data_IF_181247123710
#
_entry.id   IF_181247123710
#
_cell.length_a   1.000
_cell.length_b   1.000
_cell.length_c   1.000
_cell.angle_alpha   90.00
_cell.angle_beta   90.00
_cell.angle_gamma   90.00
#
_symmetry.space_group_name_H-M   'P 1'
#
loop_
_entity.id
_entity.type
_entity.pdbx_description
1 polymer ?
#
# COMPACT_ATOMS: atom_id res chain seq x y z
N UNK A 1 13.30 -8.24 0.70
CA UNK A 1 13.67 -9.05 -0.34
C UNK A 1 12.45 -10.36 0.04
N UNK A 2 11.90 -10.33 -1.66
CA UNK A 2 10.69 -11.27 -1.97
C UNK A 2 10.93 -13.18 -2.03
N UNK A 3 10.11 -14.28 -1.44
CA UNK A 3 10.45 -15.27 -1.40
C UNK A 3 10.03 -15.72 -2.81
N UNK A 4 9.66 -15.39 -3.88
CA UNK A 4 9.40 -15.43 -5.03
C UNK A 4 10.03 -14.83 -6.47
N UNK A 5 10.15 -15.56 -7.63
CA UNK A 5 10.70 -15.41 -8.55
C UNK A 5 10.20 -14.68 -9.45
N UNK A 6 10.49 -13.83 -10.93
CA UNK A 6 9.94 -13.53 -11.85
C UNK A 6 9.38 -14.21 -12.50
N UNK A 7 8.41 -14.53 -13.40
CA UNK A 7 7.29 -13.47 -13.45
C UNK A 7 6.57 -13.96 -11.65
N UNK A 8 6.09 -12.63 -11.54
CA UNK A 8 5.82 -12.53 -9.72
C UNK A 8 3.85 -13.00 -9.93
N UNK A 9 3.78 -13.76 -9.15
CA UNK A 9 1.84 -14.03 -8.67
C UNK A 9 1.11 -13.12 -9.12
N UNK A 10 0.18 -13.40 -9.78
CA UNK A 10 -0.96 -12.30 -10.33
C UNK A 10 -1.78 -11.58 -8.71
N UNK A 11 -1.23 -12.45 -7.78
CA UNK A 11 -1.89 -11.42 -6.24
C UNK A 11 -0.80 -10.72 -5.85
N UNK A 12 0.02 -10.26 -6.68
CA UNK A 12 0.75 -9.37 -6.42
C UNK A 12 0.63 -8.11 -7.26
N UNK A 13 -0.42 -7.80 -8.30
CA UNK A 13 -1.03 -7.64 -9.33
C UNK A 13 -2.29 -7.45 -9.46
N UNK A 14 -2.52 -6.41 -8.64
CA UNK A 14 -4.05 -6.17 -8.23
C UNK A 14 -4.69 -4.86 -8.76
N UNK A 15 -5.77 -4.61 -9.56
CA UNK A 15 -6.39 -3.45 -9.84
C UNK A 15 -6.68 -2.61 -8.13
N UNK A 16 -6.95 -1.24 -8.47
CA UNK A 16 -7.35 -0.40 -7.28
C UNK A 16 -8.99 -0.87 -6.99
N UNK A 17 -9.00 -0.43 -5.93
CA UNK A 17 -10.61 -1.07 -5.20
C UNK A 17 -11.51 0.45 -6.00
N UNK A 18 -12.56 0.19 -6.28
CA UNK A 18 -13.79 1.48 -6.52
C UNK A 18 -13.83 1.90 -5.04
N UNK A 19 -13.79 3.34 -4.97
CA UNK A 19 -13.99 4.02 -3.96
C UNK A 19 -15.28 5.24 -4.47
N UNK A 20 -15.96 5.36 -3.10
CA UNK A 20 -16.90 6.11 -3.03
C UNK A 20 -16.10 7.72 -3.08
N UNK A 21 -17.50 9.16 -3.63
CA UNK A 21 -16.55 9.82 -4.10
C UNK A 21 -15.96 10.77 -2.53
N UNK A 22 -16.81 10.59 -1.42
CA UNK A 22 -15.76 10.94 0.25
C UNK A 22 -14.64 10.07 -0.10
N UNK A 23 -14.52 8.92 -0.02
CA UNK A 23 -13.41 8.39 -0.39
C UNK A 23 -12.19 8.59 -1.18
N UNK A 24 -12.69 8.87 -2.33
CA UNK A 24 -11.55 9.11 -3.42
C UNK A 24 -10.87 10.72 -3.25
N UNK A 25 -12.28 11.60 -2.93
CA UNK A 25 -11.52 12.90 -2.23
C UNK A 25 -10.39 13.32 -1.13
N UNK A 26 -10.88 12.40 -0.24
CA UNK A 26 -9.85 11.82 1.29
C UNK A 26 -8.69 10.60 0.67
N UNK A 27 -8.59 10.41 -0.76
CA UNK A 27 -7.50 9.55 -1.08
C UNK A 27 -6.52 10.35 -1.93
N UNK A 28 -7.08 11.44 -2.79
CA UNK A 28 -6.21 11.95 -3.24
C UNK A 28 -5.52 13.32 -2.16
N UNK A 29 -6.38 13.83 -0.90
CA UNK A 29 -5.30 14.67 -0.33
C UNK A 29 -4.54 13.66 0.73
N UNK A 30 -4.53 13.06 0.95
CA UNK A 30 -3.53 11.97 1.96
C UNK A 30 -2.42 11.79 0.52
N UNK A 31 -2.56 11.18 -0.84
CA UNK A 31 -1.48 11.46 -1.81
C UNK A 31 -1.02 12.50 -1.71
N UNK A 32 -1.23 13.22 -2.07
CA UNK A 32 -1.51 14.86 -2.14
C UNK A 32 0.04 15.42 -0.77
N UNK A 33 -0.62 15.05 0.19
CA UNK A 33 0.12 15.15 1.63
C UNK A 33 1.45 14.54 1.34
N UNK A 34 1.48 13.01 1.46
CA UNK A 34 2.65 11.80 1.28
C UNK A 34 3.42 12.75 0.01
N UNK A 35 3.38 13.59 -0.91
CA UNK A 35 4.17 13.67 -2.13
C UNK A 35 4.46 14.55 -1.95
N UNK A 36 4.37 16.02 -1.37
CA UNK A 36 4.60 16.47 -0.64
C UNK A 36 5.96 16.52 0.47
N UNK A 37 5.41 15.56 1.38
CA UNK A 37 6.09 15.07 2.37
C UNK A 37 7.54 14.16 1.60
N UNK A 38 7.56 14.35 0.53
CA UNK A 38 8.30 13.22 -0.04
C UNK A 38 8.22 11.95 0.01
N UNK A 39 7.24 11.52 0.93
CA UNK A 39 7.34 9.79 1.37
C UNK A 39 6.72 8.75 -0.12
N UNK A 40 5.90 9.62 -0.93
CA UNK A 40 5.46 9.01 -2.02
C UNK A 40 5.75 9.86 -3.15
N UNK A 41 6.08 9.20 -4.44
CA UNK A 41 6.20 9.21 -5.57
C UNK A 41 6.13 9.21 -7.13
N UNK A 42 5.00 9.92 -8.01
CA UNK A 42 4.74 9.57 -8.69
C UNK A 42 5.62 8.64 -9.71
N UNK A 43 5.58 7.20 -10.12
CA UNK A 43 5.95 6.41 -10.98
C UNK A 43 5.30 6.72 -12.56
N UNK A 44 6.30 7.25 -13.52
CA UNK A 44 6.19 7.03 -15.04
C UNK A 44 5.63 6.62 -15.83
N UNK A 45 4.92 6.65 -16.84
CA UNK A 45 4.40 5.48 -17.85
C UNK A 45 5.57 4.47 -18.31
N UNK A 46 6.77 4.44 -18.51
CA UNK A 46 7.94 3.90 -18.92
C UNK A 46 8.52 3.19 -17.40
N UNK A 47 8.25 3.35 -16.09
CA UNK A 47 8.44 2.80 -14.91
C UNK A 47 7.23 1.91 -15.09
N UNK A 48 7.63 0.42 -15.57
CA UNK A 48 5.94 -0.38 -15.18
C UNK A 48 6.36 -0.84 -13.37
N UNK A 49 5.53 -0.71 -12.46
CA UNK A 49 5.42 -1.03 -11.01
C UNK A 49 5.01 -3.18 -11.08
N UNK A 50 6.22 -3.77 -11.40
CA UNK A 50 6.13 -4.88 -11.04
C UNK A 50 5.02 -5.71 -10.35
N UNK A 51 4.87 -4.75 -8.79
CA UNK A 51 4.12 -5.17 -8.00
C UNK A 51 3.11 -4.24 -7.75
N UNK A 52 1.99 -4.27 -7.51
CA UNK A 52 0.98 -3.13 -6.66
C UNK A 52 -0.58 -3.44 -5.60
N UNK A 53 0.58 -2.44 -4.60
CA UNK A 53 -1.19 -2.82 -3.15
C UNK A 53 -1.78 -2.29 -3.64
N UNK A 54 -3.15 -2.51 -3.03
CA UNK A 54 -4.23 -1.70 -3.07
C UNK A 54 -4.07 -0.61 -1.91
N UNK A 55 -4.99 0.11 -1.80
CA UNK A 55 -5.26 0.90 -0.97
C UNK A 55 -6.70 1.14 -0.69
N UNK A 56 -7.11 1.21 0.34
CA UNK A 56 -8.44 1.81 0.82
C UNK A 56 -8.69 2.97 1.78
N UNK A 57 -9.72 3.68 2.27
CA UNK A 57 -10.14 4.65 3.46
C UNK A 57 -10.83 4.17 4.12
N UNK A 58 -9.99 4.41 5.20
CA UNK A 58 -11.24 3.99 6.96
C UNK A 58 -11.31 5.00 7.14
N UNK A 59 -12.41 5.34 8.37
CA UNK A 59 -12.96 6.32 8.71
C UNK A 59 -12.85 5.90 10.43
N UNK A 60 -12.75 7.09 11.21
CA UNK A 60 -12.65 6.96 12.41
C UNK A 60 -12.69 8.43 13.17
N UNK A 61 -13.74 8.85 13.75
CA UNK A 61 -13.91 9.82 14.34
C UNK A 61 -13.81 11.26 13.97
N UNK A 62 -14.73 10.88 12.27
CA UNK A 62 -14.52 11.87 11.16
C UNK A 62 -12.79 12.02 11.16
N UNK A 63 -11.86 11.49 10.88
CA UNK A 63 -11.09 11.25 10.41
C UNK A 63 -10.77 9.89 9.69
N UNK A 64 -10.26 10.62 8.43
CA UNK A 64 -9.96 9.79 7.22
C UNK A 64 -8.60 8.75 7.63
N UNK A 65 -8.49 7.69 6.99
CA UNK A 65 -7.03 6.86 7.38
C UNK A 65 -6.89 6.29 5.79
N UNK A 66 -5.53 6.51 5.27
CA UNK A 66 -5.18 5.67 4.57
C UNK A 66 -4.39 4.36 4.51
N UNK A 67 -4.85 3.07 4.14
CA UNK A 67 -4.18 1.55 4.37
C UNK A 67 -4.38 1.45 3.51
N UNK A 68 -3.25 0.85 2.87
CA UNK A 68 -2.68 -0.56 2.28
C UNK A 68 -2.96 -2.04 2.60
N UNK A 69 -3.44 -2.16 1.72
CA UNK A 69 -3.67 -4.32 1.48
C UNK A 69 -2.87 -4.62 1.48
N UNK A 70 -1.59 -4.94 2.14
CA UNK A 70 -0.59 -5.94 2.15
C UNK A 70 -0.32 -7.42 2.32
N UNK A 71 -1.47 -7.90 2.51
CA UNK A 71 -1.99 -8.98 3.07
C UNK A 71 -1.30 -10.00 2.28
N UNK A 72 -1.32 -9.70 0.74
CA UNK A 72 -0.51 -10.64 -0.27
C UNK A 72 1.26 -10.19 -0.09
N UNK A 73 1.23 -9.37 -0.34
CA UNK A 73 2.27 -8.72 -0.25
C UNK A 73 3.47 -9.74 0.73
N UNK A 74 2.68 -9.22 2.27
CA UNK A 74 3.47 -9.90 3.25
C UNK A 74 3.63 -11.36 2.92
N UNK A 75 3.04 -12.45 2.52
CA UNK A 75 2.78 -13.98 2.07
C UNK A 75 4.17 -14.15 1.26
N UNK A 76 4.47 -12.91 0.42
CA UNK A 76 5.24 -13.25 -0.48
C UNK A 76 6.94 -12.65 0.12
N UNK A 77 6.71 -11.74 1.06
CA UNK A 77 8.44 -11.21 1.53
C UNK A 77 8.64 -11.99 2.68
N UNK A 78 10.00 -11.95 2.66
CA UNK A 78 11.04 -12.87 3.94
C UNK A 78 10.73 -11.64 4.95
N UNK A 79 10.54 -12.69 6.33
CA UNK A 79 10.04 -11.95 7.50
C UNK A 79 11.39 -11.79 8.21
N UNK A 80 11.85 -10.19 8.18
CA UNK A 80 12.76 -9.73 8.79
C UNK A 80 12.64 -9.52 10.96
N UNK A 81 12.94 -10.89 11.16
CA UNK A 81 12.07 -11.08 12.86
C UNK A 81 13.19 -10.12 13.76
N UNK A 82 12.96 -9.09 14.09
CA UNK A 82 13.57 -8.58 15.29
C UNK A 82 12.91 -8.56 16.90
N UNK A 83 13.92 -9.55 17.37
CA UNK A 83 12.92 -9.82 18.51
C UNK A 83 12.49 -8.91 19.42
N UNK A 84 11.35 -8.70 19.68
CA UNK A 84 10.38 -7.31 20.91
C UNK A 84 10.06 -8.05 21.88
N UNK A 85 10.90 -7.63 23.07
CA UNK A 85 10.29 -8.00 24.47
C UNK A 85 9.01 -7.77 24.68
N UNK A 86 8.52 -9.05 24.63
CA UNK A 86 7.23 -9.05 25.53
C UNK A 86 7.26 -8.14 27.26
N UNK A 87 6.56 -7.26 27.14
CA UNK A 87 5.89 -7.00 28.77
C UNK A 87 5.09 -7.53 29.58
N UNK A 88 5.27 -8.51 30.42
CA UNK A 88 4.34 -9.64 31.58
C UNK A 88 3.98 -8.53 32.66
#
# INVERSE_FOLDING_TARGET
MLNVERPYPSLLIRPAYPASPRGREALESHINELMKLGVLRKVVHNEEAEVTTRVIITWHNDKSRMVGDFRAFNTYTIQARYPIPRIH
#
